data_IF_244086374441
#
_entry.id   IF_244086374441
#
_cell.length_a   1.000
_cell.length_b   1.000
_cell.length_c   1.000
_cell.angle_alpha   90.00
_cell.angle_beta   90.00
_cell.angle_gamma   90.00
#
_symmetry.space_group_name_H-M   'P 1'
#
loop_
_entity.id
_entity.type
_entity.pdbx_description
1 polymer ?
#
# COMPACT_ATOMS: atom_id res chain seq x y z
N UNK A 1 24.03 9.62 57.88
CA UNK A 1 24.33 8.33 56.73
C UNK A 1 25.58 7.46 57.46
N UNK A 2 24.48 5.79 57.18
CA UNK A 2 25.22 4.86 57.89
C UNK A 2 26.44 4.27 57.25
N UNK A 3 27.75 3.97 57.88
CA UNK A 3 28.34 2.76 56.77
C UNK A 3 27.56 2.01 56.01
N UNK A 4 26.12 1.33 56.55
CA UNK A 4 25.53 0.33 55.30
C UNK A 4 24.78 1.13 54.32
N UNK A 5 24.07 2.06 54.30
CA UNK A 5 23.65 2.83 53.48
C UNK A 5 24.86 2.63 52.10
N UNK A 6 25.60 3.15 52.43
CA UNK A 6 26.70 3.50 51.02
C UNK A 6 27.33 1.60 50.79
N UNK A 7 27.02 1.01 50.92
CA UNK A 7 27.68 -0.53 50.70
C UNK A 7 26.19 -1.21 50.18
N UNK A 8 24.95 -0.35 50.04
CA UNK A 8 23.84 -1.17 49.55
C UNK A 8 23.60 0.40 48.27
N UNK A 9 23.83 1.61 48.39
CA UNK A 9 23.88 2.31 47.49
C UNK A 9 25.06 1.53 45.99
N UNK A 10 26.17 0.65 46.83
CA UNK A 10 27.39 0.41 45.63
C UNK A 10 26.88 -0.44 45.16
N UNK A 11 26.17 -1.68 45.59
CA UNK A 11 25.49 -2.51 45.05
C UNK A 11 24.77 -2.39 44.45
N UNK A 12 23.76 -2.04 44.40
CA UNK A 12 22.43 -1.61 43.32
C UNK A 12 22.86 -0.93 41.55
N UNK A 13 24.14 -0.09 42.42
CA UNK A 13 24.61 0.60 40.84
C UNK A 13 25.07 -0.36 40.33
N UNK A 14 26.03 -1.21 40.58
CA UNK A 14 26.72 -2.11 40.11
C UNK A 14 25.35 -3.51 39.10
N UNK A 15 24.38 -3.92 39.99
CA UNK A 15 23.55 -4.25 39.16
C UNK A 15 22.75 -3.59 38.11
N UNK A 16 22.75 -2.60 38.27
CA UNK A 16 21.99 -1.64 37.44
C UNK A 16 22.97 -2.13 36.04
N UNK A 17 24.01 -1.44 36.10
CA UNK A 17 25.10 -1.40 35.66
C UNK A 17 25.44 -2.80 34.31
N UNK A 18 25.02 -4.33 35.30
CA UNK A 18 24.93 -5.36 34.56
C UNK A 18 24.28 -5.57 33.89
N UNK A 19 22.43 -4.76 34.33
CA UNK A 19 21.45 -5.19 33.59
C UNK A 19 21.53 -4.52 32.29
N UNK A 20 22.02 -2.78 32.35
CA UNK A 20 22.51 -2.24 30.68
C UNK A 20 23.28 -2.79 30.45
N UNK A 21 24.18 -3.26 30.49
CA UNK A 21 25.61 -4.01 30.01
C UNK A 21 24.48 -5.43 29.00
N UNK A 22 23.83 -6.05 29.60
CA UNK A 22 23.17 -7.51 28.92
C UNK A 22 22.09 -7.12 28.75
N UNK A 23 21.25 -5.53 28.72
CA UNK A 23 20.50 -5.07 27.54
C UNK A 23 21.02 -4.51 26.15
N UNK A 24 22.49 -4.17 26.31
CA UNK A 24 23.29 -3.79 25.36
C UNK A 24 24.09 -5.15 24.28
N UNK A 25 24.23 -6.00 24.91
CA UNK A 25 24.41 -7.34 24.22
C UNK A 25 23.46 -8.09 23.44
N UNK A 26 22.22 -7.89 23.94
CA UNK A 26 20.78 -8.33 23.60
C UNK A 26 21.11 -7.59 21.52
N UNK A 27 22.00 -8.38 21.02
CA UNK A 27 22.17 -8.67 19.77
C UNK A 27 21.01 -8.98 19.30
N UNK A 28 20.11 -8.54 18.81
CA UNK A 28 18.80 -8.29 18.35
C UNK A 28 19.18 -9.27 16.77
N UNK A 29 19.03 -10.49 16.81
CA UNK A 29 19.20 -11.51 15.52
C UNK A 29 18.16 -11.35 14.59
N UNK A 30 18.34 -9.87 13.82
CA UNK A 30 16.89 -9.63 13.07
C UNK A 30 16.80 -10.68 12.13
N UNK A 31 15.84 -11.38 11.96
CA UNK A 31 15.58 -12.24 10.84
C UNK A 31 15.48 -12.20 9.89
N UNK A 32 16.37 -12.39 8.81
CA UNK A 32 16.43 -12.15 7.24
C UNK A 32 15.83 -13.11 6.47
N UNK A 33 14.73 -12.26 5.90
CA UNK A 33 14.17 -13.33 4.53
C UNK A 33 14.63 -13.83 3.71
N UNK A 34 15.21 -15.34 3.56
CA UNK A 34 15.60 -16.01 2.98
C UNK A 34 15.13 -16.55 1.91
N UNK A 35 15.55 -16.70 0.17
CA UNK A 35 15.09 -17.25 -0.91
C UNK A 35 14.20 -18.60 -0.82
N UNK A 36 14.79 -19.61 0.22
CA UNK A 36 14.08 -20.47 0.66
C UNK A 36 12.24 -20.44 0.98
N UNK A 37 12.41 -19.46 2.17
CA UNK A 37 11.44 -19.16 3.19
C UNK A 37 10.63 -18.28 2.12
N UNK A 38 10.98 -17.28 1.47
CA UNK A 38 10.18 -16.70 0.48
C UNK A 38 9.03 -17.76 -0.41
N UNK A 39 10.20 -18.85 -1.26
CA UNK A 39 9.56 -19.58 -1.96
C UNK A 39 8.24 -20.73 -1.15
N UNK A 40 8.75 -21.12 -0.36
CA UNK A 40 7.69 -21.62 0.71
C UNK A 40 6.18 -21.12 1.16
N UNK A 41 6.90 -19.72 1.35
CA UNK A 41 5.35 -18.37 1.28
C UNK A 41 5.10 -18.24 -0.20
N UNK A 42 5.22 -18.31 -0.91
CA UNK A 42 4.46 -18.42 -2.46
C UNK A 42 4.19 -19.57 -2.77
N UNK A 43 4.30 -20.79 -1.94
CA UNK A 43 4.24 -21.89 -2.81
C UNK A 43 2.43 -22.43 -2.18
N UNK A 44 2.52 -21.78 -0.33
CA UNK A 44 1.93 -21.77 0.15
C UNK A 44 0.30 -21.03 -0.65
N UNK A 45 0.52 -20.01 -1.03
CA UNK A 45 0.19 -19.63 -2.16
C UNK A 45 -0.93 -20.05 -2.77
N UNK A 46 -0.29 -20.33 -3.63
CA UNK A 46 -0.27 -21.67 -4.89
C UNK A 46 -1.34 -22.40 -4.53
N UNK A 47 -0.96 -23.25 -3.57
CA UNK A 47 -1.85 -24.04 -2.88
C UNK A 47 -2.78 -24.16 -2.11
N UNK A 48 -3.20 -22.55 -2.01
CA UNK A 48 -4.60 -21.98 -1.73
C UNK A 48 -5.58 -21.47 -2.74
N UNK A 49 -4.79 -21.42 -4.37
CA UNK A 49 -5.91 -21.12 -5.16
C UNK A 49 -5.53 -19.52 -5.37
N UNK A 50 -4.60 -19.03 -5.19
CA UNK A 50 -3.76 -17.36 -5.29
C UNK A 50 -2.63 -17.30 -5.82
N UNK A 51 -2.57 -17.70 -7.56
CA UNK A 51 -0.94 -18.67 -8.38
C UNK A 51 -0.99 -16.95 -8.66
N UNK A 52 -2.23 -15.93 -9.47
CA UNK A 52 -1.13 -15.03 -9.76
C UNK A 52 -0.57 -14.13 -9.27
N UNK A 53 -0.62 -13.74 -7.51
CA UNK A 53 0.06 -12.89 -6.71
C UNK A 53 1.36 -13.45 -6.71
N UNK A 54 1.28 -14.39 -6.39
CA UNK A 54 3.22 -15.08 -6.45
C UNK A 54 3.64 -15.12 -7.77
N UNK A 55 2.99 -15.58 -8.72
CA UNK A 55 3.51 -15.20 -10.30
C UNK A 55 3.74 -13.59 -10.66
N UNK A 56 3.36 -12.91 -10.32
CA UNK A 56 3.42 -11.33 -10.47
C UNK A 56 4.70 -10.84 -9.31
N UNK A 57 4.77 -11.65 -7.93
CA UNK A 57 6.16 -11.22 -6.97
C UNK A 57 7.50 -12.02 -8.25
N UNK A 58 7.45 -13.18 -8.57
CA UNK A 58 8.33 -13.83 -9.32
C UNK A 58 8.92 -13.16 -10.36
N UNK A 59 8.12 -12.60 -11.26
CA UNK A 59 8.42 -11.52 -12.49
C UNK A 59 8.35 -10.58 -11.92
N UNK A 60 8.04 -9.36 -11.01
CA UNK A 60 8.70 -7.92 -11.12
C UNK A 60 9.80 -8.26 -9.80
N UNK A 61 10.17 -6.47 -9.51
CA UNK A 61 11.07 -6.04 -8.80
C UNK A 61 11.13 -6.56 -7.40
N UNK A 62 9.83 -7.12 -6.92
CA UNK A 62 9.47 -7.15 -5.99
C UNK A 62 10.00 -8.48 -4.97
N UNK A 63 9.91 -9.23 -6.11
CA UNK A 63 10.88 -10.34 -5.65
C UNK A 63 12.22 -9.64 -4.81
N UNK A 64 13.27 -9.21 -5.81
CA UNK A 64 14.21 -8.62 -5.62
C UNK A 64 14.68 -7.58 -4.56
N UNK A 65 13.41 -6.43 -4.13
CA UNK A 65 13.21 -6.08 -3.10
C UNK A 65 13.28 -6.66 -1.93
N UNK A 66 12.60 -7.76 -2.06
CA UNK A 66 12.24 -8.65 -0.76
C UNK A 66 13.57 -9.37 -0.32
N UNK A 67 14.56 -9.61 -0.95
CA UNK A 67 16.14 -10.61 -1.17
C UNK A 67 16.98 -9.18 -0.71
N UNK A 68 17.01 -7.84 -1.44
CA UNK A 68 17.99 -7.00 -1.42
C UNK A 68 17.54 -6.27 0.09
N UNK A 69 16.48 -5.85 0.32
CA UNK A 69 16.40 -4.83 1.69
C UNK A 69 16.78 -6.30 2.60
N UNK A 70 16.73 -7.58 2.82
CA UNK A 70 17.24 -8.54 3.44
C UNK A 70 18.69 -8.52 3.66
N UNK A 71 19.35 -8.12 2.61
CA UNK A 71 20.85 -8.38 2.48
C UNK A 71 22.13 -7.02 3.24
N UNK A 72 21.55 -6.03 3.15
CA UNK A 72 21.87 -4.46 3.87
C UNK A 72 21.70 -4.23 5.07
N UNK A 73 22.82 -3.98 5.73
CA UNK A 73 23.10 -3.73 6.97
C UNK A 73 22.37 -2.63 7.48
N UNK A 74 22.22 -1.62 6.62
CA UNK A 74 21.23 -0.18 6.22
C UNK A 74 20.07 -0.36 5.85
N UNK A 75 19.70 -1.40 5.68
CA UNK A 75 18.17 -1.29 5.01
C UNK A 75 17.09 -1.51 5.94
N UNK A 76 16.08 -0.85 6.23
CA UNK A 76 15.09 -0.64 7.51
C UNK A 76 14.30 -1.82 7.78
N UNK A 77 14.19 -2.83 6.43
CA UNK A 77 13.19 -3.90 6.64
C UNK A 77 13.81 -5.52 6.42
N UNK A 78 13.71 -6.15 7.57
CA UNK A 78 14.08 -8.12 7.03
C UNK A 78 12.89 -8.78 7.09
N UNK A 79 12.08 -7.84 7.28
CA UNK A 79 10.31 -8.77 7.54
C UNK A 79 9.13 -8.48 6.54
N UNK A 80 8.31 -9.38 6.54
CA UNK A 80 7.57 -8.73 5.68
C UNK A 80 6.14 -9.86 5.58
N UNK A 81 4.81 -8.76 5.41
CA UNK A 81 3.67 -9.60 5.49
C UNK A 81 3.03 -9.20 4.15
N UNK A 82 2.26 -10.65 3.58
CA UNK A 82 1.65 -10.51 1.88
C UNK A 82 0.53 -10.30 2.31
N UNK A 83 -0.49 -9.42 1.76
CA UNK A 83 -1.87 -9.95 1.53
C UNK A 83 -2.20 -10.01 0.35
N UNK A 84 -2.65 -11.21 -0.24
CA UNK A 84 -2.69 -11.93 -1.40
C UNK A 84 -4.11 -11.38 -1.48
N UNK A 85 -4.63 -11.10 -2.45
CA UNK A 85 -5.66 -10.70 -3.12
C UNK A 85 -6.21 -12.01 -3.70
N UNK A 86 -7.40 -12.33 -4.40
CA UNK A 86 -8.27 -13.03 -5.17
C UNK A 86 -7.76 -13.10 -6.82
N UNK A 87 -7.29 -14.33 -7.38
CA UNK A 87 -6.82 -14.05 -8.81
C UNK A 87 -7.74 -13.37 -9.65
N UNK A 88 -9.03 -13.74 -9.55
CA UNK A 88 -9.78 -12.87 -10.62
C UNK A 88 -9.61 -11.40 -10.15
N UNK A 89 -9.70 -10.61 -9.36
CA UNK A 89 -9.66 -9.35 -9.02
C UNK A 89 -7.82 -8.89 -9.39
N UNK A 90 -7.02 -9.42 -9.14
CA UNK A 90 -5.94 -9.06 -9.96
C UNK A 90 -5.29 -9.84 -11.29
N UNK A 91 -6.02 -10.10 -11.72
CA UNK A 91 -6.27 -10.34 -13.38
C UNK A 91 -7.38 -9.25 -13.93
N UNK A 92 -8.35 -8.37 -13.33
CA UNK A 92 -9.05 -7.63 -13.17
C UNK A 92 -7.94 -6.57 -13.72
N UNK A 93 -7.10 -6.26 -12.52
CA UNK A 93 -6.29 -4.93 -12.55
C UNK A 93 -5.41 -5.26 -13.49
N UNK A 94 -4.49 -6.13 -13.73
CA UNK A 94 -3.83 -6.32 -14.82
C UNK A 94 -4.30 -5.49 -16.63
N UNK A 95 -5.20 -6.49 -16.44
CA UNK A 95 -5.94 -5.94 -17.53
C UNK A 95 -6.53 -4.46 -17.77
N UNK A 96 -6.47 -3.67 -16.76
CA UNK A 96 -7.28 -2.44 -16.64
C UNK A 96 -6.17 -1.25 -16.29
N UNK A 97 -5.04 -1.66 -15.98
CA UNK A 97 -4.19 -0.87 -15.32
C UNK A 97 -2.89 -0.70 -16.29
N UNK A 98 -2.20 0.51 -16.20
CA UNK A 98 -0.59 0.56 -16.99
C UNK A 98 0.18 0.07 -15.80
N UNK A 99 1.17 -0.68 -16.40
CA UNK A 99 2.02 -1.30 -15.66
C UNK A 99 2.65 -0.45 -14.33
N UNK A 100 2.80 0.63 -14.65
CA UNK A 100 3.24 1.73 -12.81
C UNK A 100 2.53 1.14 -12.35
N UNK A 101 0.83 1.49 -12.92
CA UNK A 101 -0.27 1.49 -11.77
C UNK A 101 -0.25 -0.29 -11.15
N UNK A 102 -0.46 -1.02 -12.20
CA UNK A 102 -0.39 -2.70 -11.55
C UNK A 102 1.27 -3.03 -10.38
N UNK A 103 2.17 -2.16 -10.72
CA UNK A 103 3.19 -2.66 -10.26
C UNK A 103 2.96 -1.91 -8.46
N UNK A 104 2.40 -0.73 -8.77
CA UNK A 104 2.44 0.16 -7.63
C UNK A 104 0.75 -0.34 -6.44
N UNK A 105 0.25 -0.78 -7.28
CA UNK A 105 -0.75 -1.83 -6.55
C UNK A 105 -0.41 -2.78 -5.75
N UNK A 106 0.83 -4.07 -6.63
CA UNK A 106 0.96 -4.87 -5.94
C UNK A 106 1.90 -4.64 -4.54
N UNK A 107 2.84 -3.54 -4.32
CA UNK A 107 3.10 -3.36 -3.47
C UNK A 107 2.65 -2.62 -2.28
N UNK A 108 1.21 -2.65 -2.52
CA UNK A 108 0.24 -1.96 -1.47
C UNK A 108 0.03 -3.18 -0.93
N UNK A 109 0.05 -4.18 -1.46
CA UNK A 109 -0.41 -5.96 -0.73
C UNK A 109 0.65 -6.38 -0.15
N UNK A 110 1.70 -5.54 0.18
CA UNK A 110 2.74 -5.79 0.59
C UNK A 110 3.07 -4.88 2.34
N UNK A 111 3.69 -5.13 3.43
CA UNK A 111 4.04 -4.78 4.62
C UNK A 111 4.99 -4.82 4.82
N UNK A 112 6.62 -4.12 5.38
CA UNK A 112 7.47 -4.27 5.63
C UNK A 112 7.59 -4.47 7.07
N UNK A 113 6.38 -5.25 7.67
CA UNK A 113 6.50 -5.73 9.18
C UNK A 113 6.06 -7.25 8.85
N UNK A 114 6.50 -8.46 9.65
CA UNK A 114 5.97 -9.88 10.05
C UNK A 114 5.21 -9.51 11.04
N UNK A 115 3.74 -9.45 10.38
CA UNK A 115 2.53 -9.52 11.67
C UNK A 115 1.95 -10.86 10.80
N UNK A 116 1.32 -11.77 12.56
CA UNK A 116 -0.03 -12.64 12.57
C UNK A 116 -0.97 -11.69 12.72
N UNK A 117 -1.94 -12.54 12.32
CA UNK A 117 -3.27 -12.76 12.29
C UNK A 117 -3.68 -11.52 13.89
N UNK A 118 -3.00 -12.75 15.34
CA UNK A 118 -3.18 -12.15 16.78
C UNK A 118 -2.53 -11.04 16.61
N UNK A 119 -1.09 -10.33 15.69
CA UNK A 119 -0.01 -9.29 15.54
C UNK A 119 -1.26 -8.38 15.25
N UNK A 120 -1.93 -8.36 14.08
CA UNK A 120 -2.89 -7.32 13.59
C UNK A 120 -4.04 -7.19 14.51
N UNK A 121 -4.51 -8.20 15.12
CA UNK A 121 -5.25 -8.11 16.25
C UNK A 121 -5.70 -6.93 17.25
N UNK A 122 -4.11 -7.28 17.82
CA UNK A 122 -3.78 -6.43 18.99
C UNK A 122 -3.16 -5.16 18.23
N UNK A 123 -2.88 -5.31 17.17
CA UNK A 123 -2.54 -3.44 17.07
C UNK A 123 -3.80 -2.51 17.09
N UNK A 124 -4.94 -2.70 16.72
CA UNK A 124 -6.08 -1.95 17.28
C UNK A 124 -6.82 -2.49 18.41
N UNK A 125 -6.22 -3.08 19.39
CA UNK A 125 -7.11 -2.69 20.94
C UNK A 125 -7.40 -1.77 21.62
N UNK A 126 -6.33 -0.76 21.54
CA UNK A 126 -6.21 0.28 22.22
C UNK A 126 -6.68 1.28 21.49
N UNK A 127 -6.87 1.13 20.03
CA UNK A 127 -7.51 2.49 19.25
C UNK A 127 -8.56 2.56 18.25
N UNK A 128 -8.91 1.24 18.32
CA UNK A 128 -10.44 1.15 17.28
C UNK A 128 -9.81 1.17 16.18
N UNK A 129 -8.44 0.88 15.59
CA UNK A 129 -7.76 0.99 14.03
C UNK A 129 -6.57 0.96 14.61
N UNK A 130 -5.54 0.60 13.64
CA UNK A 130 -3.96 1.21 13.58
C UNK A 130 -4.21 1.33 12.04
N UNK A 131 -2.63 1.79 11.84
CA UNK A 131 -1.76 2.54 10.55
C UNK A 131 -0.64 1.77 10.30
N UNK A 132 -0.37 0.91 9.61
CA UNK A 132 1.41 0.12 9.01
C UNK A 132 1.62 0.82 7.94
N UNK A 133 2.91 0.79 7.76
CA UNK A 133 3.37 1.15 6.40
C UNK A 133 2.94 -0.12 5.39
N UNK A 134 2.98 0.53 4.06
CA UNK A 134 3.17 -0.28 2.72
C UNK A 134 4.64 -0.07 2.43
N UNK A 135 4.89 -1.12 1.42
CA UNK A 135 6.04 -1.13 0.67
C UNK A 135 5.51 0.27 -0.81
N UNK A 136 4.79 0.79 -0.60
CA UNK A 136 4.59 1.75 -1.56
C UNK A 136 5.12 3.21 -0.39
N UNK A 137 6.12 4.60 -1.05
CA UNK A 137 6.47 5.24 -0.18
C UNK A 137 4.93 6.16 0.29
N UNK A 138 5.16 6.46 1.58
CA UNK A 138 4.35 7.08 2.37
C UNK A 138 3.20 6.95 2.17
N UNK A 139 2.25 5.43 1.48
CA UNK A 139 1.37 4.94 1.57
C UNK A 139 1.28 3.90 2.92
N UNK A 140 0.34 3.91 4.14
CA UNK A 140 -0.36 2.96 5.45
C UNK A 140 -1.25 2.32 5.01
N UNK A 141 -1.45 0.85 5.18
CA UNK A 141 -2.61 0.35 5.21
C UNK A 141 -3.28 0.30 6.80
N UNK A 142 -4.49 0.71 6.67
CA UNK A 142 -5.79 0.96 7.60
C UNK A 142 -5.88 -0.08 7.95
N UNK A 143 -5.94 -0.48 9.46
CA UNK A 143 -5.85 -2.07 10.08
C UNK A 143 -6.83 -2.06 11.25
N UNK A 144 -8.44 -2.94 11.03
CA UNK A 144 -9.85 -3.15 12.02
C UNK A 144 -10.05 -3.87 12.22
N UNK A 145 -10.33 -4.57 13.53
CA UNK A 145 -11.23 -5.48 13.92
C UNK A 145 -12.18 -4.95 13.24
N UNK A 146 -12.98 -6.77 12.99
CA UNK A 146 -13.93 -6.65 12.57
C UNK A 146 -14.85 -7.64 12.88
N UNK A 147 -15.79 -8.53 12.30
CA UNK A 147 -16.59 -9.13 12.81
C UNK A 147 -17.28 -9.84 11.17
N UNK A 148 -16.85 -11.40 11.00
CA UNK A 148 -17.28 -11.82 9.52
C UNK A 148 -18.59 -13.12 9.96
N UNK A 149 -19.36 -13.02 9.06
CA UNK A 149 -20.03 -14.36 9.09
C UNK A 149 -19.99 -15.58 7.82
N UNK A 150 -19.05 -16.21 8.84
CA UNK A 150 -18.99 -17.38 8.01
C UNK A 150 -19.99 -18.81 8.49
N UNK A 151 -20.58 -19.13 7.58
CA UNK A 151 -21.58 -20.69 7.64
C UNK A 151 -22.25 -20.23 8.72
N UNK A 152 -22.97 -19.38 9.20
CA UNK A 152 -23.90 -18.94 9.87
C UNK A 152 -23.34 -18.50 11.68
N UNK A 153 -22.00 -18.66 11.40
CA UNK A 153 -21.37 -18.24 12.68
C UNK A 153 -20.49 -16.82 12.65
N UNK A 154 -20.92 -16.09 13.81
CA UNK A 154 -19.67 -14.73 13.85
C UNK A 154 -18.37 -14.86 14.33
N UNK A 155 -17.39 -14.92 13.52
CA UNK A 155 -16.06 -14.85 14.09
C UNK A 155 -15.34 -13.51 13.88
N UNK A 156 -14.47 -13.59 14.31
CA UNK A 156 -13.43 -12.29 14.69
C UNK A 156 -12.62 -12.40 13.12
N UNK A 157 -12.82 -11.45 12.49
CA UNK A 157 -11.92 -10.74 11.57
C UNK A 157 -10.79 -9.55 11.71
N UNK A 158 -10.26 -9.46 10.53
CA UNK A 158 -9.33 -8.52 10.61
C UNK A 158 -10.05 -7.70 9.24
N UNK A 159 -9.41 -6.28 9.22
CA UNK A 159 -10.07 -5.75 8.07
C UNK A 159 -8.59 -5.21 7.32
N UNK A 160 -7.79 -4.52 6.18
CA UNK A 160 -6.97 -4.23 5.70
C UNK A 160 -7.59 -3.36 4.83
N UNK A 161 -7.13 -1.92 4.59
CA UNK A 161 -7.83 -1.10 3.92
C UNK A 161 -9.27 -1.38 3.34
N UNK A 162 -10.17 -1.87 4.73
CA UNK A 162 -11.41 -1.98 4.42
C UNK A 162 -12.03 -3.41 3.53
N UNK A 163 -10.62 -3.96 3.27
CA UNK A 163 -10.57 -5.59 2.85
C UNK A 163 -10.13 -6.65 3.44
N UNK A 164 -11.21 -7.65 3.59
CA UNK A 164 -11.61 -8.53 4.86
C UNK A 164 -10.15 -9.79 4.60
N UNK A 165 -9.53 -9.85 5.83
CA UNK A 165 -8.39 -11.28 5.55
C UNK A 165 -9.02 -12.39 5.96
N UNK A 166 -9.71 -13.07 4.49
CA UNK A 166 -10.57 -14.20 4.33
C UNK A 166 -9.59 -15.56 4.74
N UNK A 167 -8.42 -15.57 4.59
CA UNK A 167 -7.43 -16.45 5.01
C UNK A 167 -6.38 -16.49 5.60
N UNK A 168 -6.66 -16.39 7.09
CA UNK A 168 -5.86 -15.88 8.27
C UNK A 168 -4.34 -16.54 8.34
N UNK A 169 -3.39 -16.58 8.42
CA UNK A 169 -2.19 -17.18 8.61
C UNK A 169 -1.84 -18.26 7.84
N UNK A 170 -2.28 -17.84 6.36
CA UNK A 170 -2.00 -18.96 5.48
C UNK A 170 -0.27 -19.79 5.51
N UNK A 171 0.69 -18.38 5.81
CA UNK A 171 1.79 -19.27 5.88
C UNK A 171 2.24 -18.05 6.92
N UNK A 172 3.13 -19.02 7.71
CA UNK A 172 3.59 -17.75 8.78
C UNK A 172 5.25 -18.67 9.29
N UNK A 173 6.10 -18.20 8.34
CA UNK A 173 7.71 -17.90 8.53
C UNK A 173 8.32 -17.39 9.45
N UNK A 174 9.42 -17.30 9.51
CA UNK A 174 10.20 -16.49 10.99
C UNK A 174 9.98 -14.77 10.53
N UNK A 175 10.59 -14.72 8.74
CA UNK A 175 10.59 -13.52 8.39
C UNK A 175 9.57 -12.99 7.68
N UNK A 176 8.61 -13.67 7.09
CA UNK A 176 7.63 -13.78 6.52
C UNK A 176 6.13 -13.95 6.93
N UNK A 177 4.88 -12.98 6.82
CA UNK A 177 3.70 -13.57 7.18
C UNK A 177 3.03 -13.87 6.23
N UNK A 178 1.43 -14.58 5.74
CA UNK A 178 0.78 -14.55 4.66
C UNK A 178 -0.46 -14.80 5.08
N UNK A 179 -1.59 -13.66 4.70
CA UNK A 179 -2.85 -13.51 4.35
C UNK A 179 -3.53 -13.88 3.29
N UNK A 180 -4.15 -14.45 3.09
CA UNK A 180 -5.80 -13.87 2.00
C UNK A 180 -6.70 -13.59 2.29
N UNK A 181 -6.72 -12.34 1.28
CA UNK A 181 -7.97 -11.36 1.04
C UNK A 181 -9.28 -11.71 0.39
N UNK A 182 -9.95 -11.31 0.86
CA UNK A 182 -11.34 -11.25 0.16
C UNK A 182 -11.67 -10.50 -1.17
N UNK A 183 -10.75 -9.88 -1.25
CA UNK A 183 -11.05 -8.28 -2.16
C UNK A 183 -9.50 -7.49 -2.80
N UNK A 184 -9.38 -7.02 -2.90
CA UNK A 184 -7.96 -6.09 -3.45
C UNK A 184 -7.90 -4.69 -3.05
N UNK A 185 -6.51 -4.46 -2.99
CA UNK A 185 -5.88 -3.03 -2.70
C UNK A 185 -5.14 -2.51 -3.39
N UNK A 186 -6.22 -1.05 -4.14
CA UNK A 186 -5.64 -0.34 -5.44
C UNK A 186 -4.98 0.96 -5.16
N UNK A 187 -4.15 1.15 -5.91
CA UNK A 187 -3.23 2.67 -5.37
C UNK A 187 -4.20 3.38 -6.45
N UNK A 188 -4.30 4.48 -5.50
CA UNK A 188 -5.04 5.63 -6.16
C UNK A 188 -3.89 6.26 -7.70
N UNK A 189 -5.04 7.26 -8.40
CA UNK A 189 -4.63 7.20 -9.57
C UNK A 189 -4.01 8.83 -9.07
N UNK A 190 -3.09 9.07 -8.12
CA UNK A 190 -2.29 9.97 -7.86
C UNK A 190 -0.63 10.63 -8.86
N UNK A 191 -1.08 11.11 -9.65
CA UNK A 191 0.28 11.60 -10.71
C UNK A 191 -0.64 13.29 -10.62
N UNK A 192 0.00 13.38 -9.31
CA UNK A 192 0.24 15.15 -9.26
C UNK A 192 1.45 15.38 -9.68
N UNK A 193 1.35 15.55 -11.04
CA UNK A 193 2.24 16.01 -11.84
C UNK A 193 2.86 17.46 -10.69
N UNK A 194 3.72 17.59 -10.08
CA UNK A 194 4.18 18.47 -9.84
C UNK A 194 5.35 18.99 -10.98
N UNK A 195 4.83 19.68 -11.80
CA UNK A 195 5.59 19.93 -13.25
C UNK A 195 6.01 21.84 -12.36
N UNK A 196 6.45 21.41 -11.31
CA UNK A 196 7.27 23.43 -10.81
C UNK A 196 8.11 22.93 -12.11
N UNK A 197 8.64 22.71 -13.42
CA UNK A 197 9.34 23.37 -14.55
C UNK A 197 8.72 23.96 -15.86
N UNK A 198 7.00 24.61 -15.73
CA UNK A 198 6.17 24.97 -16.89
C UNK A 198 6.13 26.98 -16.00
N UNK A 199 6.05 27.09 -15.03
CA UNK A 199 6.26 28.25 -14.19
C UNK A 199 6.78 29.32 -14.13
N UNK A 200 8.46 28.54 -14.38
CA UNK A 200 9.74 29.52 -14.06
C UNK A 200 9.81 30.32 -15.36
N UNK A 201 9.32 29.70 -16.41
CA UNK A 201 10.25 30.15 -17.98
C UNK A 201 9.08 31.21 -18.58
N UNK A 202 7.76 31.25 -17.72
CA UNK A 202 6.91 32.66 -18.01
C UNK A 202 6.94 34.28 -17.24
N UNK A 203 7.44 33.86 -16.23
CA UNK A 203 7.95 35.43 -15.00
C UNK A 203 8.86 36.15 -15.49
N UNK A 204 10.13 35.91 -16.39
CA UNK A 204 11.39 35.90 -16.66
C UNK A 204 11.11 36.88 -18.23
N UNK A 205 10.06 36.75 -18.88
CA UNK A 205 9.62 37.12 -20.14
C UNK A 205 9.02 38.41 -20.41
N UNK A 206 7.95 38.37 -19.50
CA UNK A 206 6.83 39.26 -19.84
C UNK A 206 7.47 41.14 -19.34
N UNK A 207 8.49 40.60 -17.97
CA UNK A 207 8.88 42.41 -18.08
C UNK A 207 10.17 42.76 -18.61
N UNK A 208 10.67 42.06 -19.03
CA UNK A 208 11.08 42.38 -20.69
C UNK A 208 10.51 43.21 -22.20
N UNK A 209 9.44 43.35 -21.89
CA UNK A 209 8.58 43.42 -23.57
C UNK A 209 7.91 44.73 -22.98
N UNK A 210 8.15 45.43 -21.77
CA UNK A 210 7.17 46.91 -21.43
C UNK A 210 8.19 48.07 -21.56
N UNK A 211 9.40 48.21 -21.55
CA UNK A 211 10.22 48.97 -21.74
C UNK A 211 11.12 49.39 -22.62
N UNK A 212 10.81 49.26 -24.17
CA UNK A 212 11.22 49.71 -25.22
C UNK A 212 10.43 50.57 -26.20
N UNK A 213 9.18 50.26 -26.31
CA UNK A 213 8.10 50.95 -27.22
C UNK A 213 7.28 52.65 -26.58
N UNK A 214 8.66 53.58 -25.87
CA UNK A 214 7.77 54.36 -25.97
C UNK A 214 9.15 55.59 -26.09
N UNK A 215 9.59 55.33 -27.72
CA UNK A 215 9.93 56.16 -28.48
C UNK A 215 10.01 56.09 -29.98
N UNK A 216 8.71 56.98 -30.68
CA UNK A 216 8.70 57.31 -31.91
C UNK A 216 7.11 57.58 -32.78
N UNK A 217 7.18 58.52 -33.34
CA UNK A 217 5.61 59.02 -34.09
C UNK A 217 5.82 58.59 -35.31
N UNK A 218 4.21 58.80 -35.67
CA UNK A 218 3.47 58.32 -37.45
C UNK A 218 3.33 56.95 -37.99
N UNK A 219 2.38 57.15 -38.18
CA UNK A 219 1.27 57.55 -39.25
C UNK A 219 -0.19 56.30 -39.49
N UNK A 220 -0.62 57.23 -39.33
CA UNK A 220 -2.47 56.73 -40.28
C UNK A 220 -3.37 55.40 -40.70
N UNK A 221 -4.39 55.46 -40.19
CA UNK A 221 -5.62 55.00 -41.37
C UNK A 221 -5.36 53.34 -41.25
N UNK A 222 -6.63 53.18 -40.89
CA UNK A 222 -7.95 53.04 -41.72
C UNK A 222 -9.14 52.15 -40.15
N UNK A 223 -10.01 52.61 -40.46
CA UNK A 223 -11.41 52.04 -39.97
C UNK A 223 -12.12 50.01 -40.59
N UNK A 224 -12.70 49.82 -39.63
CA UNK A 224 -13.14 48.41 -40.14
C UNK A 224 -14.43 47.46 -39.12
N UNK A 225 -15.17 47.84 -38.60
CA UNK A 225 -16.48 47.27 -38.27
C UNK A 225 -16.48 45.69 -38.51
N UNK A 226 -16.70 45.47 -37.62
CA UNK A 226 -18.13 44.48 -37.47
C UNK A 226 -18.52 43.06 -36.61
N UNK A 227 -19.12 43.22 -35.09
CA UNK A 227 -20.26 42.24 -34.63
C UNK A 227 -20.29 40.99 -34.81
N UNK A 228 -20.44 40.10 -33.90
CA UNK A 228 -21.56 38.71 -33.69
C UNK A 228 -20.73 37.56 -33.13
N UNK A 229 -21.41 38.05 -31.68
CA UNK A 229 -22.43 36.95 -30.79
C UNK A 229 -22.41 35.50 -30.32
N UNK A 230 -22.30 35.71 -29.52
CA UNK A 230 -22.54 34.64 -28.34
C UNK A 230 -23.71 33.57 -28.71
N UNK A 231 -23.59 32.70 -28.33
CA UNK A 231 -24.90 31.85 -28.00
C UNK A 231 -23.93 30.59 -27.07
N UNK A 232 -24.62 30.63 -26.01
CA UNK A 232 -24.21 29.64 -24.50
C UNK A 232 -25.77 28.71 -25.04
N UNK A 233 -24.92 27.38 -24.73
CA UNK A 233 -26.13 26.75 -24.10
C UNK A 233 -27.17 25.71 -24.00
N UNK A 234 -27.57 24.66 -24.63
CA UNK A 234 -28.42 23.99 -23.86
C UNK A 234 -28.14 22.59 -23.31
N UNK A 235 -28.70 21.48 -22.08
CA UNK A 235 -29.14 20.61 -21.70
C UNK A 235 -30.14 19.93 -22.12
N UNK A 236 -30.40 18.66 -22.36
CA UNK A 236 -31.21 18.01 -22.17
C UNK A 236 -31.06 16.62 -21.56
N UNK A 237 -31.90 16.31 -20.52
CA UNK A 237 -32.20 14.82 -19.98
C UNK A 237 -33.12 14.44 -21.25
N UNK A 238 -32.98 12.50 -20.52
CA UNK A 238 -33.90 11.38 -20.68
C UNK A 238 -33.28 10.60 -20.87
N UNK A 239 -34.31 9.82 -19.95
CA UNK A 239 -33.78 8.37 -19.30
C UNK A 239 -35.18 7.02 -19.82
N UNK A 240 -34.84 6.13 -18.85
CA UNK A 240 -35.48 5.31 -18.77
C UNK A 240 -35.28 3.47 -19.16
N UNK A 241 -35.81 2.39 -18.29
CA UNK A 241 -36.13 1.25 -18.64
C UNK A 241 -34.70 0.33 -19.35
N UNK A 242 -34.41 -0.66 -18.54
CA UNK A 242 -35.01 -1.64 -17.83
C UNK A 242 -35.13 -3.12 -18.34
N UNK A 243 -34.52 -3.74 -18.40
CA UNK A 243 -34.90 -5.49 -18.73
C UNK A 243 -33.87 -6.31 -17.76
N UNK A 244 -34.89 -7.26 -17.04
CA UNK A 244 -34.11 -8.42 -16.16
C UNK A 244 -34.31 -9.52 -16.33
N UNK A 245 -34.14 -10.47 -17.42
CA UNK A 245 -34.38 -11.63 -17.44
C UNK A 245 -33.19 -12.68 -16.79
N UNK A 246 -33.87 -13.71 -15.77
CA UNK A 246 -33.19 -14.74 -14.70
C UNK A 246 -34.00 -15.99 -15.73
N UNK A 247 -33.00 -16.70 -16.06
CA UNK A 247 -33.28 -18.33 -16.11
C UNK A 247 -31.76 -19.12 -15.72
N UNK A 248 -31.26 -20.13 -15.06
CA UNK A 248 -32.52 -20.89 -14.36
C UNK A 248 -31.33 -22.11 -14.44
N UNK A 249 -31.62 -23.29 -13.18
CA UNK A 249 -30.60 -24.14 -12.33
C UNK A 249 -30.86 -25.03 -13.12
N UNK A 250 -29.34 -26.15 -12.49
CA UNK A 250 -29.19 -27.28 -12.51
C UNK A 250 -27.80 -27.65 -13.86
N UNK A 251 -26.91 -28.21 -12.83
CA UNK A 251 -26.71 -29.85 -13.04
C UNK A 251 -25.36 -29.70 -11.60
N UNK A 252 -25.58 -30.99 -11.14
CA UNK A 252 -24.41 -31.98 -10.09
C UNK A 252 -23.72 -32.98 -11.32
N UNK A 253 -22.63 -32.85 -11.64
CA UNK A 253 -21.51 -34.19 -11.43
C UNK A 253 -20.84 -34.34 -10.33
N UNK A 254 -21.03 -35.63 -9.21
CA UNK A 254 -20.38 -36.23 -9.37
C UNK A 254 -19.99 -37.24 -9.87
N UNK A 255 -18.78 -37.98 -10.36
CA UNK A 255 -17.79 -39.52 -10.47
C UNK A 255 -16.82 -39.84 -10.17
N UNK A 256 -15.98 -40.81 -9.56
CA UNK A 256 -14.97 -41.20 -9.22
C UNK A 256 -13.96 -41.07 -9.50
#
# INVERSE_FOLDING_TARGET
MEPQDFMIIKSTAKILLHILLLSLLHQITTAKLTDQELDFALFSLRSHGYTLFPNAIATSDLRLQFLNQSNHAKSSFSTFTLFSPPDSLLFSLDLASAASHYTKSLSLHVSPFRLSTSDLRNLTASSGGASIDSLVPNHRLLIYNSLAHVNGTVVESVLVNRVRVSVPDLFLGRSIAVHGLDGIIVAGFEDRVQDTSFEAATSSQIDAIWSEELNSPLAGRRNGDRRGNNRRGRILNGGTRGDVVSHGAFASFNHH
#
